data_IF_854872575711
#
_entry.id   IF_854872575711
#
_cell.length_a   1.000
_cell.length_b   1.000
_cell.length_c   1.000
_cell.angle_alpha   90.00
_cell.angle_beta   90.00
_cell.angle_gamma   90.00
#
_symmetry.space_group_name_H-M   'P 1'
#
loop_
_entity.id
_entity.type
_entity.pdbx_description
1 polymer ?
#
# COMPACT_ATOMS: atom_id res chain seq x y z
N UNK A 1 9.83 -37.84 23.93
CA UNK A 1 9.63 -36.52 23.55
C UNK A 1 10.47 -36.70 22.21
N UNK A 2 10.07 -36.43 20.81
CA UNK A 2 10.69 -36.46 19.37
C UNK A 2 11.11 -34.88 19.65
N UNK A 3 12.48 -34.83 19.39
CA UNK A 3 12.85 -33.53 19.13
C UNK A 3 12.32 -33.13 17.41
N UNK A 4 11.56 -32.56 17.10
CA UNK A 4 11.39 -32.08 15.37
C UNK A 4 13.28 -31.21 15.26
N UNK A 5 13.73 -31.84 14.41
CA UNK A 5 14.87 -31.23 14.12
C UNK A 5 14.14 -30.27 13.03
N UNK A 6 14.03 -28.50 13.65
CA UNK A 6 13.62 -27.44 12.99
C UNK A 6 15.22 -27.19 11.76
N UNK A 7 15.39 -27.29 10.44
CA UNK A 7 16.68 -27.12 9.94
C UNK A 7 16.37 -25.57 9.34
N UNK A 8 17.97 -25.02 8.82
CA UNK A 8 18.14 -23.80 8.62
C UNK A 8 16.99 -23.54 7.33
N UNK A 9 16.77 -24.54 6.18
CA UNK A 9 16.31 -24.62 5.03
C UNK A 9 14.55 -24.31 5.91
N UNK A 10 14.07 -24.73 6.76
CA UNK A 10 12.70 -24.69 6.81
C UNK A 10 12.33 -23.42 7.65
N UNK A 11 13.14 -22.69 8.00
CA UNK A 11 13.61 -21.03 8.49
C UNK A 11 13.28 -20.30 7.50
N UNK A 12 14.19 -20.70 6.30
CA UNK A 12 14.32 -19.87 5.38
C UNK A 12 13.16 -19.95 4.50
N UNK A 13 12.34 -21.01 4.27
CA UNK A 13 11.39 -21.49 3.26
C UNK A 13 10.27 -20.72 3.70
N UNK A 14 9.90 -20.47 5.23
CA UNK A 14 8.90 -20.07 6.11
C UNK A 14 9.36 -18.09 5.76
N UNK A 15 10.27 -17.82 6.06
CA UNK A 15 10.92 -16.47 6.11
C UNK A 15 10.32 -15.98 4.47
N UNK A 16 11.03 -16.40 3.57
CA UNK A 16 10.40 -16.54 2.23
C UNK A 16 8.93 -16.14 1.60
N UNK A 17 8.30 -17.08 2.30
CA UNK A 17 7.27 -17.33 2.44
C UNK A 17 6.21 -15.85 3.24
N UNK A 18 6.51 -15.62 4.45
CA UNK A 18 5.68 -14.34 5.01
C UNK A 18 6.60 -13.28 5.28
N UNK A 19 8.04 -12.98 4.89
CA UNK A 19 8.51 -12.03 4.61
C UNK A 19 9.27 -11.67 6.32
N UNK A 20 8.83 -12.77 7.49
CA UNK A 20 9.01 -12.48 8.78
C UNK A 20 10.19 -12.60 9.10
N UNK A 21 11.18 -11.87 10.41
CA UNK A 21 12.14 -12.10 10.66
C UNK A 21 12.38 -13.66 10.95
N UNK A 22 13.59 -13.82 10.87
CA UNK A 22 14.52 -14.84 10.78
C UNK A 22 14.22 -15.92 12.18
N UNK A 23 14.15 -14.61 13.23
CA UNK A 23 14.10 -15.32 14.68
C UNK A 23 12.66 -15.85 14.64
N UNK A 24 11.94 -14.92 14.35
CA UNK A 24 10.17 -14.94 14.68
C UNK A 24 9.85 -16.37 13.70
N UNK A 25 10.20 -16.45 12.54
CA UNK A 25 10.56 -17.72 11.86
C UNK A 25 10.40 -19.16 12.15
N UNK A 26 11.99 -19.26 13.38
CA UNK A 26 12.40 -20.14 14.03
C UNK A 26 11.78 -20.22 15.34
N UNK A 27 10.76 -19.18 15.58
CA UNK A 27 10.32 -19.87 17.13
C UNK A 27 8.69 -20.06 16.53
N UNK A 28 8.02 -19.91 15.46
CA UNK A 28 6.53 -20.03 15.00
C UNK A 28 6.99 -21.63 14.46
N UNK A 29 8.17 -22.04 14.40
CA UNK A 29 8.17 -23.22 13.27
C UNK A 29 8.28 -24.26 14.46
N UNK A 30 9.30 -23.78 15.95
CA UNK A 30 9.41 -24.56 16.83
C UNK A 30 7.63 -24.71 18.01
N UNK A 31 7.38 -23.58 17.84
CA UNK A 31 5.93 -23.63 18.74
C UNK A 31 4.91 -24.72 17.71
N UNK A 32 5.15 -24.51 16.27
CA UNK A 32 3.97 -25.21 15.59
C UNK A 32 4.53 -26.84 15.58
N UNK A 33 5.89 -27.02 16.21
CA UNK A 33 6.00 -28.52 16.33
C UNK A 33 6.75 -29.24 14.41
N UNK A 34 7.59 -28.14 13.62
CA UNK A 34 7.57 -27.90 12.63
C UNK A 34 6.62 -28.13 11.43
N UNK A 35 5.51 -27.82 11.94
CA UNK A 35 4.19 -27.79 10.77
C UNK A 35 4.12 -26.50 10.00
N UNK A 36 4.33 -26.70 9.06
CA UNK A 36 4.94 -25.39 8.40
C UNK A 36 3.42 -24.35 8.05
N UNK A 37 2.14 -24.70 7.97
CA UNK A 37 0.91 -23.89 7.80
C UNK A 37 0.47 -23.38 9.62
N UNK A 38 0.86 -24.52 10.52
CA UNK A 38 0.63 -23.69 11.79
C UNK A 38 1.37 -22.85 12.27
N UNK A 39 2.90 -22.61 11.90
CA UNK A 39 4.08 -21.38 11.58
C UNK A 39 3.52 -20.17 11.04
N UNK A 40 2.71 -20.43 9.86
CA UNK A 40 2.26 -19.29 9.33
C UNK A 40 0.88 -18.68 10.36
N UNK A 41 0.38 -19.66 10.79
CA UNK A 41 -0.65 -19.05 11.69
C UNK A 41 -0.65 -18.35 13.04
N UNK A 42 0.72 -18.79 13.62
CA UNK A 42 1.42 -17.99 14.38
C UNK A 42 2.08 -16.77 14.19
N UNK A 43 2.60 -16.50 12.89
CA UNK A 43 3.49 -15.33 12.58
C UNK A 43 2.21 -14.24 12.20
N UNK A 44 0.83 -14.93 11.79
CA UNK A 44 0.08 -14.33 11.50
C UNK A 44 -0.80 -13.42 12.80
N UNK A 45 -1.07 -14.27 13.82
CA UNK A 45 -1.59 -14.21 15.25
C UNK A 45 -0.53 -12.83 15.81
N UNK A 46 1.08 -13.03 15.69
CA UNK A 46 1.60 -12.60 16.39
C UNK A 46 1.66 -10.79 15.47
N UNK A 47 1.65 -11.08 14.40
CA UNK A 47 1.42 -10.04 13.70
C UNK A 47 0.02 -9.02 14.19
N UNK A 48 -0.94 -9.45 14.10
CA UNK A 48 -2.35 -9.01 14.85
C UNK A 48 -1.97 -8.55 15.82
N UNK A 49 -1.28 -9.01 16.84
CA UNK A 49 -1.16 -8.42 18.20
C UNK A 49 0.06 -7.29 18.20
N UNK A 50 0.97 -7.26 17.49
CA UNK A 50 1.36 -5.94 16.89
C UNK A 50 1.03 -4.79 16.81
N UNK A 51 0.27 -5.11 15.61
CA UNK A 51 -0.68 -4.18 14.99
C UNK A 51 -1.78 -3.58 15.69
N UNK A 52 -2.57 -4.13 16.85
CA UNK A 52 -3.25 -4.18 17.91
C UNK A 52 -2.78 -2.87 19.05
N UNK A 53 -1.30 -3.10 19.25
CA UNK A 53 -0.65 -2.74 19.95
C UNK A 53 -0.48 -1.05 19.37
N UNK A 54 0.01 -1.19 18.12
CA UNK A 54 0.37 0.25 17.64
C UNK A 54 -0.62 1.43 16.70
N UNK A 55 -2.07 0.60 16.48
CA UNK A 55 -3.12 1.44 16.47
C UNK A 55 -3.15 3.00 16.75
N UNK A 56 -2.87 3.17 17.64
CA UNK A 56 -2.74 4.67 18.38
C UNK A 56 -1.77 5.39 17.96
N UNK A 57 -0.61 4.79 17.33
CA UNK A 57 0.65 5.39 16.78
C UNK A 57 0.06 5.63 15.42
N UNK A 58 1.42 7.62 15.38
CA UNK A 58 0.52 8.15 13.97
C UNK A 58 1.67 7.73 13.27
N UNK A 59 0.91 7.76 11.67
CA UNK A 59 1.68 7.28 10.83
C UNK A 59 1.06 7.99 9.69
N UNK A 60 2.17 9.12 9.62
CA UNK A 60 2.60 10.83 8.87
C UNK A 60 3.62 10.10 7.56
N UNK A 61 4.56 9.76 7.94
CA UNK A 61 5.28 9.36 6.41
C UNK A 61 4.44 8.58 5.53
N UNK A 62 5.10 8.24 4.33
CA UNK A 62 4.82 6.63 3.63
C UNK A 62 4.73 7.33 2.20
N UNK A 63 4.47 6.42 1.10
CA UNK A 63 3.95 6.51 -0.34
C UNK A 63 2.98 7.50 -0.76
N UNK A 64 2.60 8.17 -1.42
CA UNK A 64 1.74 8.70 -2.46
C UNK A 64 1.79 8.24 -3.95
N UNK A 65 0.95 7.58 -4.26
CA UNK A 65 0.80 7.28 -5.63
C UNK A 65 -0.56 7.48 -6.47
N UNK A 66 -0.30 7.63 -7.63
CA UNK A 66 -1.48 8.00 -8.77
C UNK A 66 -1.12 7.33 -10.22
N UNK A 67 -2.13 6.50 -10.43
CA UNK A 67 -2.12 5.72 -11.38
C UNK A 67 -3.30 5.43 -12.06
N UNK A 68 -3.40 5.15 -12.98
CA UNK A 68 -4.61 4.56 -14.25
C UNK A 68 -4.36 3.28 -14.60
N UNK A 69 -6.05 3.10 -15.40
CA UNK A 69 -5.81 2.09 -15.74
C UNK A 69 -5.57 2.28 -17.69
N UNK A 70 -5.44 1.17 -18.58
CA UNK A 70 -4.68 1.22 -19.28
C UNK A 70 -5.71 2.03 -20.43
N UNK A 71 -6.68 2.72 -20.37
CA UNK A 71 -7.34 3.55 -21.25
C UNK A 71 -7.29 4.84 -20.65
N UNK A 72 -6.71 5.43 -19.32
CA UNK A 72 -6.79 6.54 -19.04
C UNK A 72 -7.82 6.87 -18.72
N UNK A 73 -8.87 6.21 -18.89
CA UNK A 73 -10.25 6.99 -17.61
C UNK A 73 -10.77 6.97 -16.61
N UNK A 74 -10.37 5.92 -15.88
CA UNK A 74 -10.27 5.52 -14.76
C UNK A 74 -8.55 5.87 -13.98
N UNK A 75 -8.35 6.66 -13.13
CA UNK A 75 -7.84 6.92 -11.65
C UNK A 75 -7.66 6.59 -10.70
N UNK A 76 -6.76 6.20 -9.89
CA UNK A 76 -6.50 6.28 -8.61
C UNK A 76 -5.48 6.83 -7.60
N UNK A 77 -5.88 7.13 -6.83
CA UNK A 77 -5.04 8.07 -5.59
C UNK A 77 -4.98 7.17 -4.99
N UNK A 78 -3.73 6.60 -3.74
CA UNK A 78 -3.50 6.16 -2.71
C UNK A 78 -2.61 7.00 -1.67
N UNK A 79 -2.82 6.95 -0.60
CA UNK A 79 -1.42 7.07 0.17
C UNK A 79 -1.45 6.04 1.49
N UNK A 80 -0.33 5.22 0.85
CA UNK A 80 0.07 3.60 2.06
C UNK A 80 1.09 4.43 3.04
N UNK A 81 0.63 4.61 4.40
CA UNK A 81 1.51 5.18 5.67
C UNK A 81 2.06 4.20 6.27
N UNK A 82 3.14 4.34 6.90
CA UNK A 82 3.88 4.19 7.62
C UNK A 82 4.38 5.33 8.70
N UNK A 83 5.40 4.81 10.03
CA UNK A 83 5.61 5.98 10.82
C UNK A 83 6.52 6.70 10.56
N UNK A 84 7.85 6.02 9.45
CA UNK A 84 8.90 6.92 9.46
C UNK A 84 9.64 6.53 7.92
N UNK A 85 10.30 7.52 7.62
CA UNK A 85 10.68 7.75 6.50
C UNK A 85 11.37 6.14 5.57
N UNK A 86 11.98 5.88 6.20
CA UNK A 86 12.92 4.92 6.22
C UNK A 86 12.25 3.59 5.42
N UNK A 87 11.07 3.29 6.21
CA UNK A 87 10.04 2.31 5.76
C UNK A 87 9.60 2.69 4.39
N UNK A 88 8.70 4.61 4.32
CA UNK A 88 8.52 4.69 2.99
C UNK A 88 9.65 4.40 2.14
N UNK A 89 10.71 4.88 2.18
CA UNK A 89 12.17 4.60 0.70
C UNK A 89 12.58 3.35 0.99
N UNK A 90 11.80 2.17 1.38
CA UNK A 90 12.04 0.68 1.43
C UNK A 90 11.70 0.54 -0.22
N UNK A 91 12.14 -0.40 -0.85
CA UNK A 91 11.70 -1.15 -2.49
C UNK A 91 11.04 -1.85 -2.02
N UNK A 92 10.41 -2.68 -0.91
CA UNK A 92 9.59 -3.52 -0.85
C UNK A 92 8.26 -2.74 -0.54
N UNK A 93 8.49 -1.47 0.15
CA UNK A 93 7.21 -1.12 0.60
C UNK A 93 6.63 -0.32 -0.24
N UNK A 94 7.81 0.31 -0.89
CA UNK A 94 7.32 0.92 -2.68
C UNK A 94 6.37 0.47 -3.17
N UNK A 95 7.07 -1.11 -3.50
CA UNK A 95 6.45 -2.06 -4.25
C UNK A 95 5.01 -2.63 -3.79
N UNK A 96 4.93 -2.93 -2.60
CA UNK A 96 3.68 -2.92 -1.70
C UNK A 96 2.65 -1.85 -2.41
N UNK A 97 3.18 -1.10 -2.28
CA UNK A 97 2.49 0.41 -2.80
C UNK A 97 1.63 0.01 -3.93
N UNK A 98 2.55 -0.20 -4.61
CA UNK A 98 1.76 -0.18 -6.36
C UNK A 98 0.90 -1.38 -6.60
N UNK A 99 1.29 -2.47 -5.66
CA UNK A 99 0.65 -3.47 -5.87
C UNK A 99 -0.47 -3.75 -5.70
N UNK A 100 -1.32 -2.73 -4.28
CA UNK A 100 -2.44 -2.05 -3.86
C UNK A 100 -2.94 -1.28 -4.73
N UNK A 101 -1.89 -0.25 -5.21
CA UNK A 101 -3.24 0.91 -6.35
C UNK A 101 -3.34 0.06 -7.81
N UNK A 102 -2.92 -0.94 -8.13
CA UNK A 102 -3.31 -1.60 -8.91
C UNK A 102 -4.49 -2.62 -8.89
N UNK A 103 -4.94 -3.18 -7.68
CA UNK A 103 -5.85 -3.69 -7.39
C UNK A 103 -6.86 -2.69 -6.98
N UNK A 104 -6.44 -1.27 -6.46
CA UNK A 104 -7.51 0.10 -6.36
C UNK A 104 -8.24 0.32 -7.25
N UNK A 105 -7.77 0.46 -8.49
CA UNK A 105 -7.80 0.76 -9.98
C UNK A 105 -9.53 0.14 -10.24
N UNK A 106 -9.64 -1.55 -9.37
CA UNK A 106 -11.27 -2.13 -9.72
C UNK A 106 -12.12 -2.10 -8.51
N UNK A 107 -11.65 -0.68 -7.50
CA UNK A 107 -12.60 -0.35 -6.04
C UNK A 107 -12.89 0.87 -6.27
N UNK A 108 -14.07 1.10 -6.37
CA UNK A 108 -14.81 2.32 -6.05
C UNK A 108 -14.53 3.17 -4.73
N UNK A 109 -14.72 2.32 -3.52
CA UNK A 109 -14.21 3.05 -1.86
C UNK A 109 -13.09 2.33 -1.40
N UNK A 110 -12.76 2.98 -0.27
CA UNK A 110 -11.04 2.48 0.38
C UNK A 110 -11.90 1.00 0.83
N UNK A 111 -13.06 1.35 1.47
CA UNK A 111 -13.82 -0.45 2.05
C UNK A 111 -13.33 -1.30 0.88
N UNK A 112 -14.19 -1.30 -0.09
CA UNK A 112 -13.45 -2.44 -1.10
C UNK A 112 -12.43 -2.94 -1.13
N UNK A 113 -11.78 -1.93 -1.26
CA UNK A 113 -9.85 -2.22 -1.46
C UNK A 113 -9.56 -2.74 -0.52
N UNK A 114 -9.62 -2.12 1.12
CA UNK A 114 -9.51 -3.17 1.99
C UNK A 114 -10.03 -4.59 1.95
N UNK A 115 -10.95 -4.74 1.47
CA UNK A 115 -11.89 -6.22 1.36
C UNK A 115 -11.77 -6.99 0.00
N UNK A 116 -10.39 -6.58 -0.76
CA UNK A 116 -10.02 -6.84 -1.99
C UNK A 116 -9.11 -7.91 -1.81
N UNK A 117 -9.01 -8.96 -2.91
CA UNK A 117 -8.09 -10.28 -2.59
C UNK A 117 -6.86 -9.51 -2.66
N UNK A 118 -5.57 -10.11 -2.02
CA UNK A 118 -4.21 -9.80 -2.14
C UNK A 118 -3.63 -11.22 -1.78
N UNK A 119 -3.27 -12.06 -3.32
CA UNK A 119 -2.77 -13.28 -2.91
C UNK A 119 -4.13 -14.10 -2.39
N UNK A 120 -3.55 -14.99 -1.44
CA UNK A 120 -4.21 -15.74 -0.52
C UNK A 120 -4.98 -15.22 0.70
N UNK A 121 -4.86 -13.59 0.63
CA UNK A 121 -5.49 -12.72 1.80
C UNK A 121 -6.64 -11.82 1.44
N UNK A 122 -7.05 -11.09 2.04
CA UNK A 122 -7.39 -9.63 1.61
C UNK A 122 -5.82 -8.23 1.42
N UNK A 123 -6.25 -7.71 1.44
CA UNK A 123 -5.74 -6.23 1.40
C UNK A 123 -5.77 -5.59 2.91
N UNK A 124 -6.65 -5.34 3.48
CA UNK A 124 -6.51 -5.37 5.06
C UNK A 124 -6.27 -6.71 5.61
N UNK A 125 -6.05 -7.72 5.71
CA UNK A 125 -5.19 -8.65 6.36
C UNK A 125 -3.94 -8.39 5.65
N UNK A 126 -3.34 -8.66 5.01
CA UNK A 126 -2.04 -7.91 4.31
C UNK A 126 -1.36 -6.86 4.96
N UNK A 127 -1.83 -5.38 4.96
CA UNK A 127 -1.41 -4.58 5.75
C UNK A 127 -1.21 -5.18 7.29
N UNK A 128 -1.89 -5.66 8.51
CA UNK A 128 -1.53 -6.25 8.97
C UNK A 128 -0.45 -7.08 9.33
N UNK A 129 -0.38 -8.26 8.42
CA UNK A 129 0.67 -9.10 8.05
C UNK A 129 1.98 -8.14 8.14
N UNK A 130 1.88 -7.26 7.53
CA UNK A 130 3.28 -5.99 7.06
C UNK A 130 3.68 -5.32 8.15
N UNK A 131 2.37 -4.74 9.12
CA UNK A 131 2.96 -4.20 10.24
C UNK A 131 3.59 -4.91 11.51
N UNK A 132 3.09 -6.68 11.71
CA UNK A 132 3.74 -7.35 12.01
C UNK A 132 5.64 -7.74 11.85
N UNK A 133 5.50 -7.87 10.34
CA UNK A 133 6.55 -7.96 9.80
C UNK A 133 8.00 -6.34 10.40
N UNK A 134 7.62 -5.22 9.42
CA UNK A 134 8.21 -4.62 9.69
C UNK A 134 8.06 -3.63 10.77
N UNK A 135 7.32 -4.26 11.98
CA UNK A 135 7.35 -3.38 13.62
C UNK A 135 6.70 -2.18 13.14
N UNK A 136 6.16 -1.63 12.01
CA UNK A 136 5.82 0.06 12.35
C UNK A 136 4.21 -0.33 11.70
N UNK A 137 3.30 0.92 12.20
CA UNK A 137 1.74 0.94 11.72
C UNK A 137 1.70 1.49 10.38
N UNK A 138 1.69 0.58 9.60
CA UNK A 138 1.21 0.23 8.27
C UNK A 138 -0.59 0.21 7.87
N UNK A 139 -0.97 1.70 6.79
CA UNK A 139 -2.65 1.67 6.72
C UNK A 139 -2.50 2.39 5.07
N UNK A 140 -3.51 2.10 4.55
CA UNK A 140 -4.17 3.04 4.08
C UNK A 140 -4.66 4.33 4.39
N UNK A 141 -3.84 5.49 4.71
CA UNK A 141 -4.42 6.89 4.46
C UNK A 141 -5.57 7.63 3.85
N UNK A 142 -5.20 7.77 2.34
CA UNK A 142 -5.91 8.46 1.55
C UNK A 142 -6.41 7.32 0.34
N UNK A 143 -7.61 7.49 0.11
CA UNK A 143 -7.98 6.60 -1.52
C UNK A 143 -9.03 7.77 -2.48
N UNK A 144 -8.60 7.65 -3.48
CA UNK A 144 -9.41 8.52 -4.09
C UNK A 144 -9.64 8.08 -5.74
N UNK A 145 -11.12 8.31 -6.30
CA UNK A 145 -10.90 7.74 -7.65
C UNK A 145 -11.72 8.74 -8.53
N UNK A 146 -11.08 9.03 -9.71
CA UNK A 146 -11.56 9.69 -10.50
C UNK A 146 -11.92 9.12 -11.69
N UNK A 147 -12.91 8.92 -12.68
CA UNK A 147 -13.46 8.42 -13.42
C UNK A 147 -13.70 9.97 -14.86
N UNK A 148 -13.15 9.97 -16.02
CA UNK A 148 -13.34 11.04 -17.08
C UNK A 148 -13.08 10.24 -18.40
N UNK A 149 -13.06 11.28 -19.49
CA UNK A 149 -12.75 11.27 -20.33
C UNK A 149 -10.88 10.92 -20.71
N UNK A 150 -10.41 11.36 -19.88
CA UNK A 150 -8.96 11.30 -19.49
C UNK A 150 -8.61 11.61 -18.47
N UNK A 151 -7.76 10.73 -17.66
CA UNK A 151 -7.31 10.93 -16.36
C UNK A 151 -5.55 11.09 -16.37
N UNK A 152 -5.00 12.67 -15.89
CA UNK A 152 -4.37 12.83 -15.90
C UNK A 152 -3.43 12.62 -14.80
N UNK A 153 -2.05 11.41 -14.87
CA UNK A 153 -1.37 11.62 -13.16
C UNK A 153 -0.39 12.40 -12.90
N UNK A 154 0.68 12.46 -11.56
CA UNK A 154 1.83 12.64 -11.53
C UNK A 154 2.29 12.07 -10.26
N UNK A 155 3.51 11.65 -10.25
CA UNK A 155 3.74 11.13 -8.96
C UNK A 155 5.36 12.13 -9.24
N UNK A 156 5.66 12.79 -7.97
CA UNK A 156 6.70 13.17 -7.87
C UNK A 156 8.14 12.57 -7.12
N UNK A 157 8.81 12.92 -7.82
CA UNK A 157 10.21 11.95 -7.20
C UNK A 157 10.35 11.81 -5.54
N UNK A 158 10.32 10.73 -5.06
CA UNK A 158 10.29 10.40 -3.40
C UNK A 158 8.97 9.89 -2.97
N UNK A 159 8.41 9.92 -3.58
CA UNK A 159 6.75 9.32 -3.77
C UNK A 159 6.01 10.13 -2.63
N UNK A 160 6.15 10.83 -2.44
CA UNK A 160 5.53 12.05 -1.24
C UNK A 160 4.15 12.74 -1.85
N UNK A 161 4.17 13.11 -2.64
CA UNK A 161 3.32 13.81 -3.60
C UNK A 161 2.87 12.79 -4.56
N UNK A 162 1.82 13.51 -5.04
CA UNK A 162 1.13 12.64 -6.11
C UNK A 162 -0.72 13.38 -6.44
N UNK A 163 -0.81 13.35 -8.05
CA UNK A 163 -2.16 14.40 -8.06
C UNK A 163 -2.67 13.29 -9.56
N UNK A 164 -4.34 13.95 -9.52
CA UNK A 164 -5.00 12.95 -10.18
C UNK A 164 -5.77 13.94 -10.84
N UNK A 165 -5.90 14.59 -12.24
CA UNK A 165 -6.94 15.37 -12.78
C UNK A 165 -7.55 14.78 -13.94
N UNK A 166 -9.09 14.81 -13.43
CA UNK A 166 -9.56 15.17 -14.78
C UNK A 166 -10.35 15.22 -15.92
N UNK A 167 -10.55 15.31 -16.90
CA UNK A 167 -10.52 16.15 -18.28
C UNK A 167 -11.73 15.40 -19.32
N UNK A 168 -13.10 16.32 -19.13
CA UNK A 168 -14.07 15.82 -19.88
C UNK A 168 -14.03 15.86 -20.95
N UNK A 169 -12.76 16.52 -21.67
CA UNK A 169 -12.65 16.04 -23.40
C UNK A 169 -11.23 15.50 -23.31
N UNK A 170 -11.23 14.49 -24.36
CA UNK A 170 -9.61 14.37 -24.96
C UNK A 170 -9.69 15.33 -26.15
N UNK A 171 -8.19 16.26 -26.05
CA UNK A 171 -7.68 16.76 -27.05
C UNK A 171 -6.63 16.00 -27.74
N UNK A 172 -5.73 16.83 -28.80
CA UNK A 172 -4.79 16.69 -29.29
C UNK A 172 -3.66 16.58 -28.26
N UNK A 173 -2.70 15.73 -27.99
CA UNK A 173 -2.12 15.75 -27.16
C UNK A 173 -1.81 15.61 -25.65
N UNK A 174 -3.47 15.27 -25.42
CA UNK A 174 -4.06 14.93 -23.77
C UNK A 174 -2.98 14.32 -22.92
N UNK A 175 -1.91 13.78 -23.34
CA UNK A 175 -0.94 12.80 -22.32
C UNK A 175 -0.14 14.31 -22.30
N UNK A 176 0.17 14.86 -22.63
CA UNK A 176 1.27 16.14 -22.20
C UNK A 176 0.58 17.06 -21.87
N UNK A 177 -0.66 17.26 -21.69
CA UNK A 177 -1.35 18.06 -21.08
C UNK A 177 -1.64 17.87 -19.74
N UNK A 178 -2.28 16.61 -19.81
CA UNK A 178 -2.76 16.05 -18.73
C UNK A 178 -1.66 15.59 -17.66
N UNK A 179 -0.34 14.89 -17.94
CA UNK A 179 0.94 15.05 -17.00
C UNK A 179 1.44 16.62 -16.38
N UNK A 180 1.40 17.87 -17.53
CA UNK A 180 1.82 19.28 -17.41
C UNK A 180 0.69 19.93 -16.50
N UNK A 181 -0.34 19.71 -16.36
CA UNK A 181 -1.32 19.87 -15.20
C UNK A 181 -1.24 19.37 -13.86
N UNK A 182 -1.28 18.45 -14.21
CA UNK A 182 -1.04 17.03 -13.14
C UNK A 182 0.06 17.61 -12.32
N UNK A 183 1.28 17.61 -12.75
CA UNK A 183 2.59 18.39 -11.89
C UNK A 183 2.17 19.70 -11.74
N UNK A 184 1.53 20.76 -12.18
CA UNK A 184 1.36 22.10 -11.94
C UNK A 184 0.39 21.85 -10.42
N UNK A 185 -0.43 21.21 -10.51
CA UNK A 185 -1.35 20.94 -8.86
C UNK A 185 -0.73 20.03 -8.18
N UNK A 186 0.43 19.33 -8.16
CA UNK A 186 1.45 19.00 -7.53
C UNK A 186 2.23 19.87 -6.68
N UNK A 187 2.68 20.87 -7.91
CA UNK A 187 3.37 21.97 -7.34
C UNK A 187 2.72 23.39 -6.39
N UNK A 188 1.53 23.68 -7.13
CA UNK A 188 0.56 24.91 -6.55
C UNK A 188 -0.12 24.62 -5.26
N UNK A 189 -0.45 23.47 -5.12
CA UNK A 189 -1.46 23.09 -3.99
C UNK A 189 -3.19 23.97 -4.29
N UNK A 190 -3.63 24.00 -5.01
CA UNK A 190 -4.47 24.76 -5.68
C UNK A 190 -5.91 24.24 -4.61
N UNK A 191 -6.56 25.18 -4.30
CA UNK A 191 -7.75 24.92 -2.81
C UNK A 191 -9.15 24.69 -3.72
N UNK A 192 -8.65 25.04 -4.82
CA UNK A 192 -10.50 25.06 -5.86
C UNK A 192 -9.85 25.12 -7.22
N UNK A 193 -10.87 24.97 -8.03
CA UNK A 193 -10.83 24.73 -9.74
C UNK A 193 -10.95 25.41 -10.35
N UNK A 194 -11.58 26.97 -9.71
CA UNK A 194 -11.97 28.31 -10.06
C UNK A 194 -12.08 28.97 -8.41
N UNK A 195 -12.20 30.39 -9.23
CA UNK A 195 -12.04 31.52 -8.47
C UNK A 195 -13.78 31.53 -7.53
N UNK A 196 -14.77 30.70 -8.08
CA UNK A 196 -15.87 30.76 -7.67
C UNK A 196 -16.29 29.91 -6.36
N UNK A 197 -15.26 28.95 -6.43
CA UNK A 197 -14.96 27.98 -5.22
C UNK A 197 -14.55 27.99 -3.78
N UNK A 198 -13.57 29.63 -4.07
CA UNK A 198 -13.14 30.11 -2.96
C UNK A 198 -13.82 31.04 -2.42
N UNK A 199 -14.18 30.72 -1.26
CA UNK A 199 -15.12 31.17 0.22
C UNK A 199 -13.93 32.24 0.97
N UNK A 200 -13.99 33.06 0.73
CA UNK A 200 -13.86 34.32 1.81
C UNK A 200 -13.99 34.89 3.03
#
# INVERSE_FOLDING_TARGET
IIMIKITASDVNNLRKSTGAGMMDCKNALVEAEGKFDKAVEILRKKGQKVAAKRADRNSSEGVALAITDDSNEVGIGIVLACETDFVAKNDDFVKLAYDIANIALNCKTKEELLNSRFGNSTVSEKLIEQTGVIGEKIQINDFSRIEANYVGTYIHAGNKISSLVGFDVKVENIETVGKDISMQIAAMNPIALDLSLIHI
#
